data_IF_457308696928
#
_entry.id   IF_457308696928
#
_cell.length_a   1.000
_cell.length_b   1.000
_cell.length_c   1.000
_cell.angle_alpha   90.00
_cell.angle_beta   90.00
_cell.angle_gamma   90.00
#
_symmetry.space_group_name_H-M   'P 1'
#
loop_
_entity.id
_entity.type
_entity.pdbx_description
1 polymer ?
#
# COMPACT_ATOMS: atom_id res chain seq x y z
N UNK A 1 34.72 -71.81 -58.81
CA UNK A 1 34.24 -71.93 -58.05
C UNK A 1 34.77 -70.72 -56.74
N UNK A 2 33.97 -69.43 -56.76
CA UNK A 2 34.72 -68.22 -56.11
C UNK A 2 33.55 -67.58 -55.77
N UNK A 3 32.99 -66.97 -54.93
CA UNK A 3 32.10 -66.60 -54.36
C UNK A 3 32.19 -65.40 -53.56
N UNK A 4 31.93 -64.14 -54.12
CA UNK A 4 32.55 -62.92 -53.99
C UNK A 4 31.49 -62.40 -52.86
N UNK A 5 31.28 -62.28 -51.56
CA UNK A 5 30.42 -61.95 -50.94
C UNK A 5 30.78 -60.27 -50.68
N UNK A 6 29.47 -59.35 -51.16
CA UNK A 6 29.63 -58.58 -51.29
C UNK A 6 28.73 -57.68 -49.69
N UNK A 7 29.82 -57.32 -48.39
CA UNK A 7 29.09 -56.60 -46.86
C UNK A 7 28.09 -55.26 -47.54
N UNK A 8 26.90 -55.35 -47.07
CA UNK A 8 26.53 -53.87 -47.27
C UNK A 8 26.70 -53.09 -46.24
N UNK A 9 27.43 -52.05 -46.32
CA UNK A 9 27.39 -51.09 -45.46
C UNK A 9 26.22 -50.26 -45.51
N UNK A 10 25.39 -49.86 -44.72
CA UNK A 10 24.72 -49.40 -44.14
C UNK A 10 24.87 -47.81 -43.65
N UNK A 11 23.98 -46.56 -43.59
CA UNK A 11 24.81 -45.56 -43.01
C UNK A 11 24.24 -44.97 -41.80
N UNK A 12 25.01 -45.73 -40.51
CA UNK A 12 25.26 -45.14 -39.19
C UNK A 12 24.84 -43.41 -39.42
N UNK A 13 25.30 -42.71 -40.05
CA UNK A 13 25.37 -41.29 -40.68
C UNK A 13 23.83 -40.48 -40.46
N UNK A 14 22.60 -41.36 -40.86
CA UNK A 14 21.30 -40.70 -40.31
C UNK A 14 20.94 -40.44 -39.60
N UNK A 15 20.71 -41.64 -38.54
CA UNK A 15 20.22 -41.77 -37.01
C UNK A 15 21.09 -40.58 -36.36
N UNK A 16 22.52 -40.30 -36.02
CA UNK A 16 23.00 -39.73 -35.82
C UNK A 16 22.85 -38.01 -35.93
N UNK A 17 22.26 -38.38 -37.16
CA UNK A 17 22.14 -35.96 -37.51
C UNK A 17 20.35 -36.00 -37.04
N UNK A 18 19.37 -37.45 -37.32
CA UNK A 18 18.33 -37.08 -36.47
C UNK A 18 18.23 -36.75 -35.24
N UNK A 19 19.12 -37.02 -34.15
CA UNK A 19 19.59 -37.30 -32.85
C UNK A 19 20.17 -36.00 -32.62
N UNK A 20 21.47 -35.10 -33.36
CA UNK A 20 21.88 -34.39 -33.39
C UNK A 20 20.64 -32.79 -33.40
N UNK A 21 19.95 -33.05 -34.51
CA UNK A 21 18.76 -32.38 -34.85
C UNK A 21 17.57 -32.30 -33.51
N UNK A 22 17.31 -33.09 -33.33
CA UNK A 22 16.79 -33.18 -32.05
C UNK A 22 16.82 -32.64 -30.87
N UNK A 23 18.26 -33.07 -30.97
CA UNK A 23 18.34 -32.22 -29.32
C UNK A 23 18.63 -30.80 -29.52
N UNK A 24 19.23 -30.61 -31.15
CA UNK A 24 19.10 -28.74 -31.29
C UNK A 24 17.68 -27.80 -30.91
N UNK A 25 16.69 -28.74 -31.39
CA UNK A 25 15.61 -28.10 -30.92
C UNK A 25 15.25 -28.25 -29.60
N UNK A 26 15.08 -29.68 -29.22
CA UNK A 26 15.50 -29.63 -27.49
C UNK A 26 15.93 -27.94 -26.65
N UNK A 27 17.00 -28.61 -27.02
CA UNK A 27 17.98 -27.29 -26.36
C UNK A 27 17.42 -25.93 -26.87
N UNK A 28 16.81 -25.61 -27.45
CA UNK A 28 16.26 -24.53 -28.19
C UNK A 28 14.82 -24.10 -27.57
N UNK A 29 14.19 -25.33 -27.38
CA UNK A 29 12.70 -25.42 -26.19
C UNK A 29 12.77 -25.07 -24.51
N UNK A 30 13.95 -25.50 -24.04
CA UNK A 30 14.21 -25.52 -22.32
C UNK A 30 14.21 -24.10 -22.40
N UNK A 31 14.72 -22.70 -22.85
CA UNK A 31 15.23 -21.78 -22.81
C UNK A 31 13.61 -20.83 -23.02
N UNK A 32 13.17 -21.03 -23.88
CA UNK A 32 11.90 -20.79 -24.19
C UNK A 32 10.63 -20.87 -23.60
N UNK A 33 10.48 -21.95 -22.68
CA UNK A 33 9.96 -22.72 -21.89
C UNK A 33 10.35 -22.02 -20.21
N UNK A 34 11.02 -21.98 -20.13
CA UNK A 34 11.58 -20.83 -19.16
C UNK A 34 11.46 -19.81 -19.10
N UNK A 35 11.36 -18.87 -20.40
CA UNK A 35 10.79 -17.42 -20.79
C UNK A 35 9.46 -17.47 -20.40
N UNK A 36 8.85 -18.52 -20.77
CA UNK A 36 7.15 -18.46 -20.81
C UNK A 36 6.92 -18.58 -19.74
N UNK A 37 7.33 -19.43 -18.49
CA UNK A 37 7.06 -19.20 -17.65
C UNK A 37 7.59 -17.91 -16.64
N UNK A 38 8.36 -17.80 -16.92
CA UNK A 38 9.10 -16.37 -16.08
C UNK A 38 8.28 -15.15 -16.79
N UNK A 39 7.58 -15.13 -18.18
CA UNK A 39 6.66 -13.77 -18.08
C UNK A 39 5.47 -14.14 -17.78
N UNK A 40 5.06 -14.97 -17.56
CA UNK A 40 3.90 -16.03 -16.61
C UNK A 40 3.76 -15.77 -15.10
N UNK A 41 4.97 -15.57 -14.74
CA UNK A 41 5.11 -15.47 -13.19
C UNK A 41 5.20 -13.60 -13.17
N UNK A 42 5.73 -13.18 -13.70
CA UNK A 42 5.65 -11.94 -14.05
C UNK A 42 4.31 -11.11 -14.16
N UNK A 43 3.67 -11.72 -15.47
CA UNK A 43 2.11 -11.20 -15.59
C UNK A 43 0.96 -11.62 -14.27
N UNK A 44 1.33 -12.89 -13.63
CA UNK A 44 0.56 -13.10 -11.90
C UNK A 44 1.10 -11.97 -11.13
N UNK A 45 2.44 -11.99 -11.06
CA UNK A 45 2.43 -10.97 -10.04
C UNK A 45 2.43 -9.08 -9.94
N UNK A 46 2.14 -8.86 -11.16
CA UNK A 46 1.77 -7.84 -11.66
C UNK A 46 0.09 -7.31 -11.82
N UNK A 47 -0.45 -8.34 -12.24
CA UNK A 47 -2.26 -8.92 -11.59
C UNK A 47 -2.58 -8.92 -10.33
N UNK A 48 -1.90 -9.64 -9.00
CA UNK A 48 -2.09 -9.36 -7.94
C UNK A 48 -1.62 -7.68 -7.36
N UNK A 49 -0.50 -7.21 -7.86
CA UNK A 49 -0.18 -6.07 -7.61
C UNK A 49 -1.19 -4.78 -8.41
N UNK A 50 -1.99 -4.83 -9.06
CA UNK A 50 -2.89 -4.24 -9.43
C UNK A 50 -4.22 -4.58 -8.61
N UNK A 51 -4.16 -6.02 -8.34
CA UNK A 51 -5.34 -5.87 -7.51
C UNK A 51 -5.82 -5.17 -5.86
N UNK A 52 -4.42 -5.43 -5.53
CA UNK A 52 -4.54 -4.75 -4.01
C UNK A 52 -4.23 -3.45 -4.41
N UNK A 53 -3.55 -2.65 -5.33
CA UNK A 53 -3.77 -1.02 -5.37
C UNK A 53 -5.47 -0.70 -5.72
N UNK A 54 -5.80 -1.50 -6.62
CA UNK A 54 -7.33 -1.43 -6.94
C UNK A 54 -8.56 -1.39 -5.59
N UNK A 55 -8.09 -2.13 -5.05
CA UNK A 55 -8.80 -2.76 -3.57
C UNK A 55 -8.10 -1.35 -2.04
N UNK A 56 -6.95 -0.77 -2.56
CA UNK A 56 -6.62 0.11 -1.71
C UNK A 56 -7.23 1.82 -2.50
N UNK A 57 -7.22 1.64 -3.66
CA UNK A 57 -8.23 3.24 -4.10
C UNK A 57 -9.59 2.41 -3.72
N UNK A 58 -10.41 1.42 -4.15
CA UNK A 58 -11.65 1.27 -4.28
C UNK A 58 -12.04 1.68 -2.06
N UNK A 59 -11.29 1.27 -1.26
CA UNK A 59 -11.40 1.56 -0.04
C UNK A 59 -10.69 3.29 0.17
N UNK A 60 -9.89 3.55 -0.54
CA UNK A 60 -9.94 5.17 -0.38
C UNK A 60 -11.04 6.64 -0.86
N UNK A 61 -11.63 5.62 -1.86
CA UNK A 61 -12.87 6.01 -2.53
C UNK A 61 -14.27 6.22 -1.36
N UNK A 62 -14.58 4.75 -1.33
CA UNK A 62 -15.41 4.29 0.02
C UNK A 62 -15.27 5.40 1.58
N UNK A 63 -13.75 5.73 2.03
CA UNK A 63 -13.51 6.60 2.55
C UNK A 63 -13.78 8.52 2.55
N UNK A 64 -13.32 8.89 1.10
CA UNK A 64 -13.98 9.92 0.67
C UNK A 64 -15.33 10.13 0.62
N UNK A 65 -16.06 9.37 0.15
CA UNK A 65 -17.82 9.38 0.00
C UNK A 65 -18.78 9.31 1.06
N UNK A 66 -17.65 8.65 2.02
CA UNK A 66 -18.86 8.47 3.35
C UNK A 66 -18.53 9.60 4.15
N UNK A 67 -17.27 10.82 4.38
CA UNK A 67 -17.70 11.86 4.71
C UNK A 67 -17.18 12.90 4.07
N UNK A 68 -18.89 14.15 4.23
CA UNK A 68 -18.24 15.26 3.49
C UNK A 68 -16.78 16.09 4.16
N UNK A 69 -15.79 15.35 3.05
CA UNK A 69 -14.03 15.98 3.14
C UNK A 69 -14.24 17.60 3.01
N UNK A 70 -14.77 18.10 2.10
CA UNK A 70 -15.44 19.50 2.50
C UNK A 70 -15.95 20.87 3.34
N UNK A 71 -16.54 19.88 4.10
CA UNK A 71 -16.93 20.43 5.52
C UNK A 71 -15.87 19.93 6.80
N UNK A 72 -15.18 19.14 6.60
CA UNK A 72 -13.83 19.00 7.09
C UNK A 72 -12.58 19.90 7.34
N UNK A 73 -12.71 20.03 5.83
CA UNK A 73 -12.00 21.19 5.57
C UNK A 73 -11.87 22.32 5.65
N UNK A 74 -13.77 23.04 5.34
CA UNK A 74 -14.13 24.20 5.91
C UNK A 74 -13.37 24.75 7.28
N UNK A 75 -14.08 23.40 8.32
CA UNK A 75 -14.06 23.65 9.48
C UNK A 75 -12.68 23.35 10.35
N UNK A 76 -11.51 22.48 9.75
CA UNK A 76 -9.84 22.67 9.90
C UNK A 76 -9.59 24.02 9.33
N UNK A 77 -9.74 24.45 8.49
CA UNK A 77 -9.51 25.63 8.04
C UNK A 77 -10.25 27.29 8.65
N UNK A 78 -10.85 27.33 9.38
CA UNK A 78 -11.90 28.10 10.09
C UNK A 78 -11.06 28.36 11.36
N UNK A 79 -10.49 27.30 11.81
CA UNK A 79 -9.88 27.06 13.03
C UNK A 79 -8.29 27.19 12.92
N UNK A 80 -7.81 27.47 12.28
CA UNK A 80 -6.65 27.39 11.42
C UNK A 80 -5.82 28.83 12.09
N UNK A 81 -5.04 28.91 13.34
CA UNK A 81 -4.33 30.35 13.42
C UNK A 81 -3.97 30.77 11.93
N UNK A 82 -3.58 32.24 12.05
CA UNK A 82 -2.87 32.25 10.68
C UNK A 82 -0.88 32.13 10.39
N UNK A 83 -0.67 32.20 11.90
CA UNK A 83 0.52 31.45 11.78
C UNK A 83 0.70 30.20 11.90
N UNK A 84 -0.13 29.35 11.71
CA UNK A 84 -0.21 27.71 11.31
C UNK A 84 -0.54 27.14 10.24
N UNK A 85 0.78 26.57 9.50
CA UNK A 85 0.16 25.73 8.09
C UNK A 85 0.19 24.28 8.22
N UNK A 86 -0.76 23.73 7.70
CA UNK A 86 -0.47 22.66 7.53
C UNK A 86 0.57 21.92 5.93
N UNK A 87 1.25 20.78 5.75
CA UNK A 87 1.89 20.09 5.00
C UNK A 87 1.60 18.96 4.67
N UNK A 88 0.81 17.91 5.50
CA UNK A 88 0.02 16.67 5.45
C UNK A 88 -0.83 16.35 5.98
N UNK A 89 -1.41 15.66 5.52
CA UNK A 89 -3.27 15.36 5.78
C UNK A 89 -3.37 13.74 5.17
N UNK A 90 -3.29 13.20 6.48
CA UNK A 90 -2.87 11.63 6.11
C UNK A 90 -4.07 10.75 6.75
N UNK A 91 -5.50 10.30 6.57
CA UNK A 91 -6.61 9.54 6.80
C UNK A 91 -5.75 7.89 7.48
N UNK A 92 -5.38 7.46 8.36
CA UNK A 92 -5.38 6.62 9.14
C UNK A 92 -6.01 5.70 9.75
N UNK A 93 -6.11 4.01 9.45
CA UNK A 93 -6.37 2.83 9.67
C UNK A 93 -5.85 2.18 10.74
N UNK A 94 -5.84 2.97 12.29
CA UNK A 94 -5.28 2.49 12.98
C UNK A 94 -6.11 1.82 13.53
N UNK A 95 -6.57 0.60 13.70
CA UNK A 95 -7.34 -0.09 14.60
C UNK A 95 -6.57 0.28 16.07
N UNK A 96 -7.89 0.40 16.96
CA UNK A 96 -7.08 1.20 18.27
C UNK A 96 -6.63 -0.29 19.18
N UNK A 97 -5.44 0.37 19.26
CA UNK A 97 -4.57 -0.69 20.29
C UNK A 97 -5.69 -0.79 21.51
N UNK A 98 -6.19 -1.26 21.67
CA UNK A 98 -7.73 -1.89 23.04
C UNK A 98 -6.58 -2.19 23.62
N UNK A 99 -6.74 -1.64 24.73
CA UNK A 99 -5.75 -2.36 25.84
C UNK A 99 -6.89 -3.18 26.02
N UNK A 100 -6.65 -4.68 26.20
CA UNK A 100 -7.27 -5.66 26.33
C UNK A 100 -8.04 -5.72 27.64
N UNK A 101 -9.11 -4.67 27.78
CA UNK A 101 -10.09 -5.47 29.47
C UNK A 101 -10.74 -6.17 28.32
N UNK A 102 -10.38 -7.37 28.72
CA UNK A 102 -10.83 -8.47 29.04
C UNK A 102 -12.33 -8.07 29.96
N UNK A 103 -13.08 -8.16 28.78
CA UNK A 103 -14.72 -8.68 29.37
C UNK A 103 -15.62 -9.44 28.58
N UNK A 104 -16.15 -10.64 28.95
CA UNK A 104 -16.18 -11.77 28.62
C UNK A 104 -17.75 -11.55 27.84
N UNK A 105 -17.69 -12.63 26.82
CA UNK A 105 -19.00 -13.43 26.28
C UNK A 105 -19.96 -12.52 25.67
N UNK A 106 -19.74 -13.21 24.39
CA UNK A 106 -21.22 -13.55 23.84
C UNK A 106 -20.63 -13.82 22.23
N UNK A 107 -20.98 -15.06 21.50
CA UNK A 107 -21.23 -15.54 20.16
C UNK A 107 -22.33 -14.70 19.49
N UNK A 108 -22.45 -14.42 18.56
CA UNK A 108 -23.53 -14.29 17.68
C UNK A 108 -23.75 -14.14 16.35
N UNK A 109 -24.21 -14.74 15.53
CA UNK A 109 -23.70 -15.14 14.47
C UNK A 109 -23.60 -14.35 13.20
N UNK A 110 -23.20 -14.62 12.32
CA UNK A 110 -23.03 -14.05 10.84
C UNK A 110 -23.88 -13.29 10.42
N UNK A 111 -23.56 -11.81 9.97
CA UNK A 111 -23.77 -11.21 8.74
C UNK A 111 -22.63 -10.91 8.28
N UNK A 112 -22.57 -11.56 6.76
CA UNK A 112 -21.27 -10.89 5.63
C UNK A 112 -21.57 -9.69 5.66
N UNK A 113 -21.71 -8.69 6.41
CA UNK A 113 -21.59 -7.59 5.99
C UNK A 113 -19.96 -7.33 6.14
N UNK A 114 -19.61 -6.98 5.56
CA UNK A 114 -18.14 -6.27 5.50
C UNK A 114 -18.87 -4.79 5.74
N UNK A 115 -18.50 -4.61 7.42
CA UNK A 115 -18.36 -3.52 7.85
C UNK A 115 -17.05 -2.62 7.52
N UNK A 116 -17.25 -2.14 6.24
CA UNK A 116 -15.77 -1.21 5.76
C UNK A 116 -15.78 -0.31 6.92
N UNK A 117 -15.02 -1.23 8.28
CA UNK A 117 -14.36 -0.25 9.59
C UNK A 117 -13.85 1.52 8.97
N UNK A 118 -14.59 2.20 9.10
CA UNK A 118 -13.78 3.84 8.54
C UNK A 118 -12.67 3.63 9.29
N UNK A 119 -11.95 4.68 8.56
CA UNK A 119 -11.00 5.60 9.36
C UNK A 119 -10.44 5.82 10.72
N UNK A 120 -9.89 5.16 11.82
CA UNK A 120 -9.43 5.49 12.95
C UNK A 120 -9.47 6.63 13.04
N UNK A 121 -8.57 7.65 12.45
CA UNK A 121 -8.32 8.98 12.79
C UNK A 121 -7.71 9.90 11.47
N UNK A 122 -6.98 10.77 11.71
CA UNK A 122 -6.53 12.04 10.63
C UNK A 122 -5.42 12.17 11.86
N UNK A 123 -4.13 11.98 10.51
CA UNK A 123 -2.91 12.65 11.03
C UNK A 123 -2.43 13.97 10.00
N UNK A 124 -2.33 14.76 11.14
CA UNK A 124 -2.28 16.46 10.51
C UNK A 124 -0.40 16.43 10.81
N UNK A 125 -0.23 16.91 9.80
CA UNK A 125 1.64 17.72 9.63
C UNK A 125 1.83 18.61 9.45
N UNK A 126 2.25 19.37 10.17
CA UNK A 126 2.27 21.29 9.75
C UNK A 126 3.59 21.93 11.05
N UNK A 127 3.55 22.96 11.15
CA UNK A 127 4.36 24.30 10.97
C UNK A 127 3.81 25.14 12.08
N UNK A 128 4.13 25.39 13.23
CA UNK A 128 3.23 26.66 13.60
C UNK A 128 4.89 27.63 13.93
N UNK A 129 4.75 29.11 13.71
CA UNK A 129 5.66 30.02 13.81
C UNK A 129 6.51 30.32 15.63
N UNK A 130 5.18 29.79 16.58
CA UNK A 130 5.56 29.70 17.92
C UNK A 130 4.45 28.60 18.60
N UNK A 131 4.92 27.78 19.66
CA UNK A 131 4.52 26.87 20.09
C UNK A 131 3.16 27.50 20.82
N UNK A 132 2.94 28.46 21.29
CA UNK A 132 1.67 29.56 21.55
C UNK A 132 0.33 29.08 20.42
N UNK A 133 0.60 29.45 18.99
CA UNK A 133 -0.01 28.70 18.15
C UNK A 133 -0.42 27.67 18.02
N UNK A 134 0.61 26.63 17.98
CA UNK A 134 0.28 25.15 17.66
C UNK A 134 -1.12 24.90 19.34
N UNK A 135 -0.56 25.12 20.18
CA UNK A 135 -1.72 24.85 21.03
C UNK A 135 -3.08 25.20 21.35
N UNK A 136 -2.50 26.77 20.83
CA UNK A 136 -4.00 27.26 20.64
C UNK A 136 -5.30 26.91 19.18
N UNK A 137 -4.20 26.11 18.31
CA UNK A 137 -4.42 25.28 17.28
C UNK A 137 -5.29 24.20 17.97
N UNK A 138 -4.48 23.46 18.56
CA UNK A 138 -4.89 22.06 19.15
C UNK A 138 -6.01 22.13 20.37
N UNK A 139 -6.36 23.52 20.91
CA UNK A 139 -7.37 23.44 21.63
C UNK A 139 -8.61 24.11 20.65
N UNK A 140 -8.40 24.55 19.85
CA UNK A 140 -9.60 24.73 19.11
C UNK A 140 -9.92 23.78 18.29
N UNK A 141 -9.23 22.79 17.92
CA UNK A 141 -9.30 21.37 17.32
C UNK A 141 -10.32 20.40 18.25
N UNK A 142 -10.00 20.22 19.52
CA UNK A 142 -10.38 19.79 20.51
C UNK A 142 -11.70 20.10 20.92
N UNK A 143 -12.12 21.33 20.98
CA UNK A 143 -13.05 21.94 21.04
C UNK A 143 -14.43 21.99 20.46
N UNK A 144 -13.80 21.11 19.28
CA UNK A 144 -14.72 20.85 18.24
C UNK A 144 -15.43 19.68 18.08
N UNK A 145 -16.73 19.26 17.46
CA UNK A 145 -17.20 18.05 17.35
C UNK A 145 -16.43 17.44 16.04
N UNK A 146 -15.61 18.24 15.68
CA UNK A 146 -14.93 17.32 14.61
C UNK A 146 -14.13 15.99 15.19
N UNK A 147 -12.97 15.86 16.53
CA UNK A 147 -12.77 14.96 17.12
C UNK A 147 -13.04 14.64 18.53
N UNK A 148 -13.11 13.56 18.76
CA UNK A 148 -13.32 13.13 20.31
C UNK A 148 -11.92 13.02 20.94
N UNK A 149 -10.42 13.18 20.43
CA UNK A 149 -9.12 13.19 20.63
C UNK A 149 -8.23 13.93 19.85
N UNK A 150 -7.34 15.02 20.04
CA UNK A 150 -5.98 15.15 19.33
C UNK A 150 -4.77 15.15 20.52
N UNK A 151 -4.23 14.29 19.92
CA UNK A 151 -2.82 14.11 20.69
C UNK A 151 -1.60 14.81 19.69
N UNK A 152 -0.50 15.09 20.39
CA UNK A 152 0.79 15.84 19.92
C UNK A 152 1.54 14.18 20.08
N UNK A 153 1.89 13.76 18.41
CA UNK A 153 2.42 12.97 18.01
C UNK A 153 4.30 13.12 18.31
N UNK A 154 4.19 14.45 17.82
CA UNK A 154 5.95 14.73 17.93
C UNK A 154 5.93 16.51 17.05
N UNK A 155 6.56 17.08 18.12
CA UNK A 155 7.24 18.11 17.79
C UNK A 155 8.74 18.44 17.72
N UNK A 156 9.35 19.89 16.98
CA UNK A 156 10.38 19.71 16.98
C UNK A 156 10.81 21.08 16.76
N UNK A 157 11.28 21.85 16.66
CA UNK A 157 11.53 23.20 16.30
C UNK A 157 12.76 23.05 15.16
N UNK A 158 12.59 23.83 13.96
CA UNK A 158 13.11 23.46 12.94
C UNK A 158 13.55 25.18 12.54
N UNK A 159 14.96 24.93 12.21
CA UNK A 159 14.97 26.36 11.57
C UNK A 159 14.68 27.00 10.08
N UNK A 160 14.30 28.10 10.64
CA UNK A 160 13.77 29.14 8.89
C UNK A 160 14.89 30.10 8.85
N UNK A 161 14.67 30.53 7.75
CA UNK A 161 15.66 31.58 6.98
C UNK A 161 15.69 33.15 7.75
N UNK A 162 14.28 33.48 8.74
CA UNK A 162 14.26 34.29 8.99
C UNK A 162 13.71 34.07 10.90
N UNK A 163 13.99 32.74 11.23
CA UNK A 163 13.59 32.21 12.83
C UNK A 163 13.71 30.51 12.91
N UNK A 164 12.90 30.47 13.98
CA UNK A 164 12.75 28.95 14.43
C UNK A 164 10.85 28.86 13.96
N UNK A 165 10.28 27.89 13.52
CA UNK A 165 9.54 27.31 13.80
C UNK A 165 9.04 25.79 14.08
N UNK A 166 8.05 25.78 14.72
CA UNK A 166 7.87 24.50 15.43
C UNK A 166 7.41 23.95 14.04
N UNK A 167 7.90 22.32 13.71
CA UNK A 167 7.30 21.43 13.07
C UNK A 167 6.12 20.68 14.01
N UNK A 168 5.39 19.85 13.94
CA UNK A 168 4.25 19.20 14.68
C UNK A 168 3.88 18.15 13.71
N UNK A 169 3.78 16.90 14.84
CA UNK A 169 2.47 16.16 14.12
C UNK A 169 1.62 15.80 15.45
N UNK A 170 0.35 15.92 14.51
CA UNK A 170 -0.68 15.85 15.28
C UNK A 170 -2.01 14.45 14.77
N UNK A 171 -2.04 13.39 16.11
CA UNK A 171 -3.22 12.54 15.63
C UNK A 171 -4.12 12.89 16.12
N UNK A 172 -5.32 12.50 15.56
CA UNK A 172 -6.92 13.22 15.53
C UNK A 172 -7.60 11.93 15.55
N UNK A 173 -8.35 11.48 16.06
CA UNK A 173 -9.44 10.47 16.58
C UNK A 173 -10.73 10.50 16.55
N UNK A 174 -11.56 10.35 15.60
CA UNK A 174 -13.39 10.33 15.39
C UNK A 174 -14.30 9.87 16.49
#
# INVERSE_FOLDING_TARGET
MTVVTFASAFPVGFDVFKAARASTVENELKPLRSQLTGTKNKLSESLSMVTDLRQRLSRADAIRSKRPWKNLMATLTAKMPQEVWLTSLESYDHAPKATVRRAATKEEEKSDTIELEGPAGLRLTGFALEHEQLLAFMAALNDGVLFNRVDMVKSGQVPLADGVAVRFVLECTW
#
